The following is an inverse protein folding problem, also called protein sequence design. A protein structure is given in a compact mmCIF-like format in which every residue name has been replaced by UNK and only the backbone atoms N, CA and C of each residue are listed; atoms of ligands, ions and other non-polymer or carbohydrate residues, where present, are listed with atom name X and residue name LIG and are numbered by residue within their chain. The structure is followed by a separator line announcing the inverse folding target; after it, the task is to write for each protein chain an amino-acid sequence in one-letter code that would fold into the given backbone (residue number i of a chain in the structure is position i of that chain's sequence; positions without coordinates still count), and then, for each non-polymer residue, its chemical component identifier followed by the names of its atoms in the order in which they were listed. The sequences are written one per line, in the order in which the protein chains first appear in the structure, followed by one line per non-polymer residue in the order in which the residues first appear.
data_IF_897049699474
#
_entry.id   IF_897049699474
#
_cell.length_a   1.000
_cell.length_b   1.000
_cell.length_c   1.000
_cell.angle_alpha   90.00
_cell.angle_beta   90.00
_cell.angle_gamma   90.00
#
_symmetry.space_group_name_H-M   'P 1'
#
loop_
_entity.id
_entity.type
_entity.pdbx_description
1 polymer ?
#
# COMPACT_ATOMS: atom_id res chain seq x y z
N UNK A 1 -53.22 -4.58 21.32
CA UNK A 1 -52.36 -3.85 20.24
C UNK A 1 -50.99 -4.22 19.88
N UNK A 2 -51.30 -5.24 19.29
CA UNK A 2 -49.86 -6.11 19.15
C UNK A 2 -49.09 -4.92 17.82
N UNK A 3 -47.98 -4.41 18.22
CA UNK A 3 -47.12 -3.57 17.22
C UNK A 3 -46.34 -4.89 16.58
N UNK A 4 -46.82 -5.09 15.19
CA UNK A 4 -45.95 -6.03 14.40
C UNK A 4 -44.67 -5.68 13.69
N UNK A 5 -43.50 -5.81 14.27
CA UNK A 5 -41.95 -5.53 14.24
C UNK A 5 -41.79 -5.92 12.71
N UNK A 6 -41.59 -5.16 11.71
CA UNK A 6 -41.44 -5.75 10.06
C UNK A 6 -39.95 -5.85 10.09
N UNK A 7 -39.65 -6.84 10.53
CA UNK A 7 -37.68 -7.33 10.36
C UNK A 7 -37.66 -7.56 8.41
N UNK A 8 -36.83 -6.29 8.14
CA UNK A 8 -36.37 -6.62 6.66
C UNK A 8 -35.23 -7.56 6.67
N UNK A 9 -35.77 -8.34 5.44
CA UNK A 9 -35.03 -10.00 5.27
C UNK A 9 -34.08 -9.34 4.15
N UNK A 10 -33.39 -8.40 4.21
CA UNK A 10 -32.51 -8.58 3.55
C UNK A 10 -30.98 -8.14 4.14
N UNK A 11 -30.89 -7.77 5.19
CA UNK A 11 -29.46 -7.93 5.42
C UNK A 11 -28.18 -9.16 4.74
N UNK A 12 -27.77 -8.60 3.98
CA UNK A 12 -26.55 -9.79 3.37
C UNK A 12 -26.02 -9.63 4.68
N UNK A 13 -25.60 -10.96 5.24
CA UNK A 13 -24.59 -11.00 6.19
C UNK A 13 -23.27 -11.12 5.47
N UNK A 14 -22.64 -10.02 5.88
CA UNK A 14 -21.00 -10.02 4.88
C UNK A 14 -20.06 -10.95 5.62
N UNK A 15 -19.72 -12.13 5.08
CA UNK A 15 -19.17 -12.88 6.09
C UNK A 15 -17.55 -11.66 6.05
N UNK A 16 -17.32 -11.17 7.16
CA UNK A 16 -15.42 -10.93 7.48
C UNK A 16 -14.66 -12.21 7.37
N UNK A 17 -13.90 -12.11 6.30
CA UNK A 17 -12.85 -12.86 6.14
C UNK A 17 -11.58 -11.97 6.83
N UNK A 18 -11.20 -12.77 7.66
CA UNK A 18 -10.20 -12.43 8.70
C UNK A 18 -8.70 -12.58 7.70
N UNK A 19 -7.62 -11.86 7.81
CA UNK A 19 -6.47 -12.05 6.32
C UNK A 19 -5.46 -13.11 7.57
N UNK A 20 -5.38 -14.31 6.95
CA UNK A 20 -4.44 -15.28 7.23
C UNK A 20 -2.97 -14.88 7.44
N UNK A 21 -2.63 -14.89 8.82
CA UNK A 21 -1.03 -14.65 9.32
C UNK A 21 -0.28 -15.98 9.25
N UNK A 22 0.59 -15.64 8.68
CA UNK A 22 1.87 -17.31 8.13
C UNK A 22 2.30 -16.54 8.72
N UNK A 23 3.38 -17.88 9.05
CA UNK A 23 4.79 -18.06 9.33
C UNK A 23 6.06 -17.67 8.09
N UNK A 24 7.05 -17.26 8.09
CA UNK A 24 7.82 -16.91 6.54
C UNK A 24 7.79 -18.04 5.84
N UNK A 25 8.16 -19.36 6.79
CA UNK A 25 8.02 -20.84 5.93
C UNK A 25 6.64 -21.38 5.43
N UNK A 26 5.79 -20.57 5.79
CA UNK A 26 4.43 -20.94 5.21
C UNK A 26 4.24 -19.79 4.33
N UNK A 27 4.49 -19.26 4.20
CA UNK A 27 4.53 -17.55 2.68
C UNK A 27 5.54 -18.58 2.19
N UNK A 28 6.59 -18.85 2.27
CA UNK A 28 7.29 -19.48 0.88
C UNK A 28 7.11 -21.15 0.53
N UNK A 29 7.07 -22.05 1.02
CA UNK A 29 6.04 -22.77 0.79
C UNK A 29 4.76 -22.77 -0.24
N UNK A 30 3.82 -21.65 0.09
CA UNK A 30 2.29 -21.42 -0.32
C UNK A 30 3.13 -20.76 -1.78
N UNK A 31 3.48 -19.69 -1.69
CA UNK A 31 4.36 -18.68 -3.27
C UNK A 31 5.13 -20.19 -4.17
N UNK A 32 5.57 -21.25 -3.66
CA UNK A 32 6.16 -22.03 -4.33
C UNK A 32 5.20 -23.10 -5.22
N UNK A 33 3.98 -23.48 -4.36
CA UNK A 33 2.94 -23.93 -4.86
C UNK A 33 2.53 -23.23 -5.72
N UNK A 34 1.84 -22.11 -5.14
CA UNK A 34 0.95 -21.03 -6.53
C UNK A 34 1.95 -20.73 -7.63
N UNK A 35 3.47 -20.76 -7.51
CA UNK A 35 4.17 -20.14 -8.60
C UNK A 35 4.48 -21.49 -9.82
N UNK A 36 4.02 -22.37 -9.34
CA UNK A 36 3.92 -23.78 -10.37
C UNK A 36 2.51 -23.79 -11.31
N UNK A 37 1.50 -22.74 -11.43
CA UNK A 37 0.40 -22.57 -11.51
C UNK A 37 -0.04 -21.40 -12.02
N UNK A 38 0.62 -20.29 -11.98
CA UNK A 38 0.47 -19.24 -12.17
C UNK A 38 2.05 -18.25 -12.60
N UNK A 39 1.63 -18.14 -13.73
CA UNK A 39 3.14 -17.18 -14.02
C UNK A 39 3.68 -15.84 -13.26
N UNK A 40 2.49 -15.03 -12.70
CA UNK A 40 2.71 -14.21 -12.01
C UNK A 40 3.01 -14.59 -10.75
N UNK A 41 2.31 -15.51 -9.51
CA UNK A 41 3.51 -15.69 -9.07
C UNK A 41 4.81 -16.14 -8.97
N UNK A 42 4.95 -16.95 -10.12
CA UNK A 42 6.17 -17.50 -10.59
C UNK A 42 7.42 -15.91 -10.43
N UNK A 43 7.18 -15.18 -11.33
CA UNK A 43 7.49 -13.91 -11.05
C UNK A 43 7.53 -13.41 -9.68
N UNK A 44 7.27 -13.34 -8.85
CA UNK A 44 7.24 -12.96 -7.37
C UNK A 44 8.50 -13.96 -6.53
N UNK A 45 7.94 -15.35 -6.71
CA UNK A 45 8.66 -16.26 -6.28
C UNK A 45 10.38 -15.99 -6.81
N UNK A 46 10.27 -15.93 -8.11
CA UNK A 46 11.78 -15.93 -8.20
C UNK A 46 12.35 -14.77 -8.08
N UNK A 47 12.17 -13.81 -7.19
CA UNK A 47 12.71 -12.67 -6.92
C UNK A 47 12.20 -12.55 -5.51
N UNK A 48 11.69 -13.58 -4.40
CA UNK A 48 11.17 -13.81 -3.42
C UNK A 48 11.94 -12.75 -2.37
N UNK A 49 13.31 -12.93 -2.13
CA UNK A 49 14.24 -11.99 -1.36
C UNK A 49 14.35 -10.54 -1.39
N UNK A 50 13.91 -10.43 -2.65
CA UNK A 50 13.64 -8.64 -2.54
C UNK A 50 12.35 -8.01 -2.36
N UNK A 51 11.44 -8.73 -1.21
CA UNK A 51 9.74 -8.75 -1.09
C UNK A 51 10.20 -8.33 1.05
N UNK A 52 9.81 -6.98 1.46
CA UNK A 52 9.19 -7.43 2.78
C UNK A 52 8.49 -8.52 3.03
N UNK A 53 8.57 -9.42 4.21
CA UNK A 53 7.61 -10.39 4.08
C UNK A 53 6.04 -9.91 4.31
N UNK A 54 5.63 -9.04 4.79
CA UNK A 54 4.25 -8.44 5.50
C UNK A 54 3.52 -8.65 3.71
N UNK A 55 4.65 -8.01 2.93
CA UNK A 55 4.05 -7.73 1.48
C UNK A 55 3.63 -9.36 1.00
N UNK A 56 4.94 -9.93 0.67
CA UNK A 56 4.76 -11.66 0.65
C UNK A 56 3.30 -12.03 1.37
N UNK A 57 2.79 -12.17 2.68
CA UNK A 57 1.94 -12.41 3.08
C UNK A 57 0.09 -11.54 2.45
N UNK A 58 0.69 -10.06 1.95
CA UNK A 58 -0.72 -9.47 1.62
C UNK A 58 -1.04 -9.82 0.17
N UNK A 59 -0.06 -10.73 -0.54
CA UNK A 59 -0.74 -10.89 -1.84
C UNK A 59 -1.06 -12.64 -2.07
N UNK A 60 -0.17 -13.11 -0.70
CA UNK A 60 -1.54 -14.42 -0.84
C UNK A 60 -3.06 -14.35 -0.19
N UNK A 61 -3.15 -13.12 0.50
CA UNK A 61 -4.34 -12.87 0.63
C UNK A 61 -5.68 -12.45 -0.06
N UNK A 62 -4.79 -11.29 -1.20
CA UNK A 62 -5.28 -10.56 -1.67
C UNK A 62 -4.56 -10.37 -3.65
N UNK A 63 -4.97 -11.69 -4.65
CA UNK A 63 -4.33 -11.54 -5.21
C UNK A 63 -3.88 -10.71 -6.25
N UNK A 64 -5.00 -9.78 -6.08
CA UNK A 64 -4.93 -8.84 -6.79
C UNK A 64 -3.78 -7.81 -6.92
N UNK A 65 -2.74 -8.26 -6.11
CA UNK A 65 -1.96 -7.38 -5.66
C UNK A 65 -0.52 -7.64 -6.79
N UNK A 66 -0.73 -8.93 -7.19
CA UNK A 66 0.41 -9.64 -7.80
C UNK A 66 0.93 -8.52 -8.72
N UNK A 67 0.26 -7.63 -9.91
CA UNK A 67 0.96 -7.05 -10.91
C UNK A 67 2.04 -5.68 -9.98
N UNK A 68 1.89 -5.23 -8.66
CA UNK A 68 1.76 -3.94 -7.55
C UNK A 68 3.41 -4.97 -7.23
N UNK A 69 3.20 -6.40 -6.77
CA UNK A 69 4.41 -6.64 -6.32
C UNK A 69 5.38 -6.96 -7.67
N UNK A 70 4.96 -7.50 -8.73
CA UNK A 70 6.03 -7.54 -9.42
C UNK A 70 6.51 -6.56 -10.35
N UNK A 71 6.06 -4.91 -9.95
CA UNK A 71 7.04 -3.92 -9.98
C UNK A 71 7.55 -3.52 -8.91
N UNK A 72 7.49 -4.09 -7.94
CA UNK A 72 7.96 -3.60 -6.70
C UNK A 72 9.68 -3.23 -6.44
N UNK A 73 9.99 -4.61 -7.13
CA UNK A 73 11.92 -4.49 -7.00
C UNK A 73 12.27 -3.74 -7.86
N UNK A 74 11.92 -3.30 -8.77
CA UNK A 74 12.23 -2.25 -10.28
C UNK A 74 11.81 -0.64 -9.82
N UNK A 75 10.69 -0.19 -8.48
CA UNK A 75 10.66 0.98 -8.32
C UNK A 75 11.61 1.31 -7.11
N UNK A 76 12.31 2.46 -7.90
CA UNK A 76 13.44 3.23 -7.45
C UNK A 76 12.91 4.15 -5.88
N UNK A 77 11.87 4.59 -5.96
CA UNK A 77 11.52 5.67 -4.80
C UNK A 77 11.23 4.48 -3.52
N UNK A 78 10.33 4.06 -3.34
CA UNK A 78 9.96 3.08 -2.40
C UNK A 78 11.77 2.17 -1.63
N UNK A 79 11.99 1.42 -2.71
CA UNK A 79 13.27 0.73 -2.38
C UNK A 79 14.49 1.92 -1.73
N UNK A 80 14.50 3.19 -2.22
CA UNK A 80 15.76 3.96 -1.89
C UNK A 80 14.88 4.86 -0.51
N UNK A 81 13.94 4.67 -0.14
CA UNK A 81 12.99 5.43 1.47
C UNK A 81 13.57 4.29 1.97
N UNK A 82 13.00 2.97 1.88
CA UNK A 82 12.98 2.11 2.46
C UNK A 82 14.93 1.79 3.12
N UNK A 83 15.52 2.14 2.75
CA UNK A 83 17.35 1.53 2.73
C UNK A 83 17.75 3.33 3.76
N UNK A 84 16.88 4.37 3.35
CA UNK A 84 17.55 4.79 3.83
C UNK A 84 17.09 5.05 5.61
N UNK A 85 16.27 4.78 5.92
CA UNK A 85 15.21 4.62 7.22
C UNK A 85 15.82 2.74 7.32
N UNK A 86 16.21 2.08 7.56
CA UNK A 86 16.92 1.42 7.87
C UNK A 86 18.72 1.38 8.11
N UNK A 87 19.10 2.56 7.69
CA UNK A 87 20.86 2.95 7.92
C UNK A 87 20.13 3.75 9.11
N UNK A 88 19.48 4.35 9.14
CA UNK A 88 19.46 5.47 10.51
C UNK A 88 18.90 4.98 11.72
N UNK A 89 17.97 3.60 11.73
CA UNK A 89 17.72 2.71 12.54
C UNK A 89 19.21 1.93 13.36
N UNK A 90 20.05 1.52 12.71
CA UNK A 90 21.14 0.97 13.16
C UNK A 90 22.38 1.79 13.60
N UNK A 91 22.15 3.37 13.88
CA UNK A 91 23.51 3.96 14.20
C UNK A 91 22.58 4.44 15.89
N UNK A 92 21.82 4.19 16.12
CA UNK A 92 21.11 4.59 17.58
C UNK A 92 21.29 3.27 18.50
N UNK A 93 22.26 2.72 18.82
CA UNK A 93 22.82 2.09 20.05
C UNK A 93 24.26 2.84 20.46
N UNK A 94 24.09 3.49 21.81
CA UNK A 94 25.45 3.60 22.23
C UNK A 94 25.93 4.99 22.35
N UNK A 95 25.52 5.98 22.76
CA UNK A 95 25.97 6.49 24.14
C UNK A 95 25.15 7.69 25.16
N UNK A 96 25.35 7.44 26.51
CA UNK A 96 24.39 8.38 27.32
C UNK A 96 25.20 9.62 27.87
N UNK A 97 24.68 10.54 27.54
CA UNK A 97 25.01 11.66 28.26
C UNK A 97 25.75 12.99 27.05
N UNK A 98 25.21 14.09 27.48
CA UNK A 98 25.34 15.68 27.18
C UNK A 98 25.03 16.29 26.25
N UNK A 99 24.42 17.49 26.17
CA UNK A 99 24.58 18.62 25.19
C UNK A 99 23.25 18.54 23.74
N UNK A 100 21.83 19.53 24.47
CA UNK A 100 21.44 19.72 23.22
C UNK A 100 22.40 20.22 22.66
N UNK A 101 22.42 20.01 21.62
CA UNK A 101 22.65 20.84 20.48
C UNK A 101 21.69 20.47 19.10
N UNK A 102 20.81 21.65 18.69
CA UNK A 102 20.21 21.91 17.98
C UNK A 102 20.33 21.46 16.57
N UNK A 103 21.40 20.57 15.98
CA UNK A 103 21.66 20.03 14.77
C UNK A 103 20.71 19.73 13.83
N UNK A 104 20.45 20.95 13.15
CA UNK A 104 19.46 20.89 11.35
C UNK A 104 19.71 19.68 11.29
N UNK A 105 18.82 18.66 11.09
CA UNK A 105 18.86 17.50 10.02
C UNK A 105 18.34 18.23 8.42
N UNK A 106 19.86 17.86 7.62
CA UNK A 106 19.78 18.38 6.39
C UNK A 106 18.64 16.96 5.82
N UNK A 107 17.31 17.97 6.09
CA UNK A 107 16.36 16.88 5.00
C UNK A 107 16.46 16.93 3.70
N UNK A 108 17.30 15.70 2.90
CA UNK A 108 17.77 15.48 1.81
C UNK A 108 15.94 14.21 1.03
N UNK A 109 15.56 15.70 1.41
CA UNK A 109 14.18 15.92 0.46
C UNK A 109 14.40 15.71 -0.62
N UNK A 110 14.91 14.43 -1.74
CA UNK A 110 14.25 14.58 -2.85
C UNK A 110 13.14 14.42 -3.05
N UNK A 111 12.32 16.01 -3.44
CA UNK A 111 11.07 15.66 -4.09
C UNK A 111 10.36 15.26 -4.97
N UNK A 112 9.67 13.65 -4.43
CA UNK A 112 9.12 13.03 -5.81
C UNK A 112 8.47 13.68 -6.21
N UNK A 113 8.41 13.71 -8.19
CA UNK A 113 7.66 14.29 -9.10
C UNK A 113 6.11 13.45 -9.32
N UNK A 114 5.55 14.25 -8.53
CA UNK A 114 3.88 13.45 -8.46
C UNK A 114 3.45 13.76 -9.98
N UNK A 115 3.74 14.72 -10.75
CA UNK A 115 3.05 15.12 -12.01
C UNK A 115 2.69 14.56 -13.12
N UNK A 116 3.23 13.67 -13.32
CA UNK A 116 2.99 12.27 -14.05
C UNK A 116 2.12 11.32 -13.19
N UNK A 117 1.37 11.44 -12.13
CA UNK A 117 0.55 10.64 -11.79
C UNK A 117 -1.24 11.29 -12.24
N UNK A 118 -1.90 10.70 -12.92
CA UNK A 118 -2.95 11.59 -13.56
C UNK A 118 -4.32 10.69 -13.15
N UNK A 119 -5.67 11.42 -12.82
CA UNK A 119 -6.99 10.60 -12.78
C UNK A 119 -6.90 10.38 -14.75
N UNK A 120 -7.67 9.24 -14.53
CA UNK A 120 -8.25 9.01 -16.01
C UNK A 120 -9.02 9.96 -16.00
N UNK A 121 -9.88 10.40 -17.24
CA UNK A 121 -11.35 11.06 -17.57
C UNK A 121 -12.72 10.25 -17.11
N UNK A 122 -12.81 9.34 -16.46
CA UNK A 122 -13.98 8.30 -16.12
C UNK A 122 -13.80 8.62 -14.71
N UNK A 123 -12.44 8.27 -14.31
CA UNK A 123 -12.54 8.93 -12.59
C UNK A 123 -13.05 9.91 -11.67
N UNK A 124 -12.30 11.17 -13.37
CA UNK A 124 -12.06 12.67 -12.93
C UNK A 124 -14.40 12.62 -12.66
N UNK A 125 -14.52 12.10 -13.99
CA UNK A 125 -16.22 12.90 -14.34
C UNK A 125 -16.94 11.48 -12.98
N UNK A 126 -16.60 10.55 -12.31
CA UNK A 126 -17.44 10.00 -11.39
C UNK A 126 -17.46 10.64 -10.35
N UNK A 127 -19.33 10.24 -10.23
CA UNK A 127 -19.78 10.80 -8.60
C UNK A 127 -18.82 10.07 -8.06
N UNK A 128 -18.55 8.68 -8.24
CA UNK A 128 -18.21 7.49 -6.43
C UNK A 128 -17.16 7.05 -8.01
N UNK A 129 -15.79 8.17 -8.02
CA UNK A 129 -14.82 7.20 -8.13
C UNK A 129 -14.50 6.16 -7.48
N UNK A 130 -13.47 4.79 -7.88
CA UNK A 130 -13.09 4.00 -7.68
C UNK A 130 -11.57 3.56 -7.78
N UNK A 131 -10.78 4.27 -6.80
CA UNK A 131 -9.49 3.97 -6.71
C UNK A 131 -9.18 2.69 -5.95
N UNK A 132 -8.44 2.03 -6.43
CA UNK A 132 -7.45 0.52 -5.46
C UNK A 132 -6.12 1.18 -5.57
N UNK A 133 -5.93 1.11 -3.92
CA UNK A 133 -4.98 1.45 -2.85
C UNK A 133 -3.61 0.76 -3.96
N UNK A 134 -3.51 -0.59 -4.31
CA UNK A 134 -2.34 -1.10 -5.04
C UNK A 134 -2.36 -0.93 -6.30
N UNK A 135 -2.54 0.61 -7.27
CA UNK A 135 -2.44 1.03 -8.20
C UNK A 135 -1.09 1.71 -8.69
N UNK A 136 -0.44 0.71 -9.45
CA UNK A 136 1.01 1.34 -9.88
C UNK A 136 1.19 2.72 -10.50
N UNK A 137 -0.25 3.27 -10.08
CA UNK A 137 0.18 5.00 -10.64
C UNK A 137 0.76 5.66 -9.46
N UNK A 138 0.06 5.32 -8.21
CA UNK A 138 0.50 5.34 -6.88
C UNK A 138 1.37 4.41 -6.10
N UNK A 139 0.43 3.73 -6.42
CA UNK A 139 1.23 2.65 -5.11
C UNK A 139 2.45 2.42 -4.41
N UNK A 140 3.75 2.66 -5.18
CA UNK A 140 5.33 2.67 -5.13
C UNK A 140 5.44 3.90 -4.34
N UNK A 141 4.85 5.34 -4.11
CA UNK A 141 5.22 5.86 -3.17
C UNK A 141 5.50 5.62 -1.98
N UNK A 142 6.68 6.99 -1.15
CA UNK A 142 6.68 6.18 -0.04
C UNK A 142 5.43 6.72 0.76
N UNK A 143 5.31 6.21 1.92
CA UNK A 143 3.78 6.62 2.83
C UNK A 143 4.20 5.99 4.36
N UNK A 144 4.59 7.13 5.10
CA UNK A 144 5.14 6.14 6.31
C UNK A 144 6.42 5.37 6.03
N UNK A 145 6.55 4.74 6.81
CA UNK A 145 7.33 3.21 6.95
C UNK A 145 7.33 2.71 6.04
N UNK A 146 6.38 2.62 5.02
CA UNK A 146 5.90 1.75 3.88
C UNK A 146 5.25 2.84 2.55
N UNK A 147 4.53 1.46 1.88
CA UNK A 147 4.53 3.23 0.38
C UNK A 147 2.64 3.20 0.65
N UNK A 148 2.26 3.13 -0.09
CA UNK A 148 0.56 4.12 -0.52
C UNK A 148 -0.01 2.34 -1.00
N UNK A 149 0.49 1.74 -1.56
CA UNK A 149 0.38 -0.02 -1.88
C UNK A 149 -0.09 -0.48 -0.59
N UNK A 150 0.62 -0.57 0.18
CA UNK A 150 0.60 -1.05 1.58
C UNK A 150 -0.07 -0.85 2.55
N UNK A 151 0.01 1.01 3.25
CA UNK A 151 -0.30 1.64 4.14
C UNK A 151 -1.26 2.56 3.48
N UNK A 152 -1.40 2.71 2.25
CA UNK A 152 -2.20 4.69 1.73
C UNK A 152 -3.93 4.08 1.77
N UNK A 153 -4.29 3.21 2.58
CA UNK A 153 -5.87 3.07 2.62
C UNK A 153 -6.51 4.14 2.80
N UNK A 154 -5.94 5.50 3.97
CA UNK A 154 -6.34 6.45 4.11
C UNK A 154 -6.56 7.72 2.86
N UNK A 155 -4.97 7.65 2.29
CA UNK A 155 -5.12 8.74 1.36
C UNK A 155 -5.86 8.47 0.40
N UNK A 156 -6.02 6.72 -0.30
CA UNK A 156 -6.75 6.12 -1.33
C UNK A 156 -8.61 7.04 -0.70
N UNK A 157 -9.20 6.52 0.13
CA UNK A 157 -10.37 7.07 0.32
C UNK A 157 -10.72 7.96 0.63
N UNK A 158 -9.59 9.44 1.11
CA UNK A 158 -10.07 10.36 0.97
C UNK A 158 -10.07 10.90 -0.51
N UNK A 159 -9.04 10.41 -1.17
CA UNK A 159 -8.79 10.95 -2.98
C UNK A 159 -10.33 10.72 -3.26
N UNK A 160 -10.34 9.58 -2.79
CA UNK A 160 -12.34 9.22 -3.89
C UNK A 160 -13.28 10.31 -3.11
N UNK A 161 -13.30 10.31 -2.21
CA UNK A 161 -14.40 11.68 -1.79
C UNK A 161 -13.86 12.48 -2.03
N UNK A 162 -13.05 13.40 -2.35
CA UNK A 162 -12.68 14.36 -2.93
C UNK A 162 -12.53 14.61 -4.49
N UNK A 163 -12.21 13.77 -4.88
CA UNK A 163 -12.34 13.52 -6.61
C UNK A 163 -14.16 13.39 -6.82
N UNK A 164 -15.06 12.84 -6.10
CA UNK A 164 -16.64 12.43 -6.20
C UNK A 164 -17.30 13.66 -5.86
N UNK A 165 -16.52 14.44 -4.77
CA UNK A 165 -17.50 15.71 -4.18
C UNK A 165 -17.12 17.06 -5.32
N UNK A 166 -16.08 17.43 -5.70
CA UNK A 166 -15.66 18.46 -6.41
C UNK A 166 -15.11 18.17 -7.94
N UNK A 167 -14.65 16.95 -8.18
CA UNK A 167 -13.99 16.78 -9.36
C UNK A 167 -12.28 17.05 -10.14
N UNK A 168 -11.77 17.59 -8.58
CA UNK A 168 -10.48 17.87 -8.59
C UNK A 168 -9.85 16.78 -9.39
N UNK A 169 -9.35 17.34 -10.60
CA UNK A 169 -8.18 16.36 -11.05
C UNK A 169 -7.08 16.23 -10.63
N UNK A 170 -6.52 16.86 -9.23
CA UNK A 170 -5.01 17.12 -8.92
C UNK A 170 -5.06 16.05 -7.54
N UNK A 171 -6.59 15.32 -7.23
CA UNK A 171 -6.69 14.77 -5.65
C UNK A 171 -6.14 13.30 -5.87
N UNK A 172 -5.13 13.04 -6.37
CA UNK A 172 -4.78 11.68 -6.23
C UNK A 172 -4.34 11.45 -4.97
N UNK A 173 -4.58 9.96 -5.09
CA UNK A 173 -3.96 9.05 -3.76
C UNK A 173 -3.08 9.72 -3.21
N UNK A 174 -1.53 9.67 -4.23
CA UNK A 174 -0.07 10.28 -3.92
C UNK A 174 -0.29 11.68 -3.60
N UNK A 175 -1.01 12.71 -3.91
CA UNK A 175 -1.01 14.14 -3.54
C UNK A 175 -2.01 14.07 -1.78
N UNK A 176 -2.77 13.43 -1.52
CA UNK A 176 -3.10 13.32 -0.86
C UNK A 176 -2.59 12.39 0.42
N UNK A 177 -1.48 11.80 0.13
CA UNK A 177 -0.37 11.34 0.89
C UNK A 177 0.76 11.69 1.73
#
# INVERSE_FOLDING_TARGET
KETETTTNKNTKVYKTIKPKTRTTEKIVAELKERSKHDEKYKKIYDRIDEYPKGMLNAVLNNPEMQDFLIGYPDNQYTLKYLKTQSDESEETTLTEAETVQETTAQDSNEEIDLSDIKLTEKERKSAHPLFIQWDERWAYIPYGDENIGMAGCGPTCMSMVIVGLTHNSEATPAEIA
#
